data_IF_416034360504
#
_entry.id   IF_416034360504
#
_cell.length_a   1.000
_cell.length_b   1.000
_cell.length_c   1.000
_cell.angle_alpha   90.00
_cell.angle_beta   90.00
_cell.angle_gamma   90.00
#
_symmetry.space_group_name_H-M   'P 1'
#
loop_
_entity.id
_entity.type
_entity.pdbx_description
1 polymer ?
#
# COMPACT_ATOMS: atom_id res chain seq x y z
N UNK A 1 -4.38 39.02 2.62
CA UNK A 1 -4.40 37.80 3.90
C UNK A 1 -4.78 36.42 3.80
N UNK A 2 -4.49 35.48 3.04
CA UNK A 2 -4.96 34.67 2.43
C UNK A 2 -4.92 33.18 3.36
N UNK A 3 -5.81 33.06 3.62
CA UNK A 3 -6.59 31.80 4.84
C UNK A 3 -5.85 30.34 4.03
N UNK A 4 -4.57 30.35 4.23
CA UNK A 4 -3.93 28.86 4.16
C UNK A 4 -3.95 27.76 5.00
N UNK A 5 -5.08 27.69 5.65
CA UNK A 5 -5.51 26.18 6.68
C UNK A 5 -5.87 25.27 5.97
N UNK A 6 -5.65 24.67 4.65
CA UNK A 6 -6.34 23.67 4.20
C UNK A 6 -5.63 22.62 5.49
N UNK A 7 -6.93 21.52 5.91
CA UNK A 7 -6.83 20.86 7.44
C UNK A 7 -5.92 19.92 6.51
N UNK A 8 -4.50 19.32 6.62
CA UNK A 8 -3.26 18.62 6.38
C UNK A 8 -3.64 17.36 6.43
N UNK A 9 -4.67 16.50 7.64
CA UNK A 9 -5.36 15.34 7.15
C UNK A 9 -5.88 14.99 6.19
N UNK A 10 -6.80 15.96 5.91
CA UNK A 10 -7.74 15.37 4.51
C UNK A 10 -6.97 15.20 3.29
N UNK A 11 -5.67 15.94 2.78
CA UNK A 11 -4.72 15.92 1.96
C UNK A 11 -3.94 14.29 2.09
N UNK A 12 -3.35 14.42 3.50
CA UNK A 12 -2.60 13.34 4.00
C UNK A 12 -2.98 12.12 3.21
N UNK A 13 -4.54 11.57 3.95
CA UNK A 13 -5.76 10.69 3.62
C UNK A 13 -5.75 10.31 2.19
N UNK A 14 -6.33 11.73 1.21
CA UNK A 14 -5.92 11.21 -0.08
C UNK A 14 -4.96 10.89 -0.91
N UNK A 15 -3.69 11.29 -0.37
CA UNK A 15 -2.27 10.67 -1.18
C UNK A 15 -1.79 9.47 -0.43
N UNK A 16 -2.39 9.12 0.51
CA UNK A 16 -2.19 7.71 1.18
C UNK A 16 -3.02 6.74 0.01
N UNK A 17 -4.41 7.25 0.05
CA UNK A 17 -5.24 6.36 -0.75
C UNK A 17 -4.72 6.60 -2.07
N UNK A 18 -4.39 7.43 -2.88
CA UNK A 18 -3.80 7.47 -3.71
C UNK A 18 -2.67 6.22 -3.96
N UNK A 19 -1.44 6.14 -2.94
CA UNK A 19 -0.51 5.25 -2.79
C UNK A 19 -0.90 4.12 -3.48
N UNK A 20 -2.19 3.48 -2.09
CA UNK A 20 -2.22 2.16 -2.26
C UNK A 20 -3.26 1.69 -3.53
N UNK A 21 -4.05 2.72 -3.75
CA UNK A 21 -4.33 2.19 -5.54
C UNK A 21 -3.64 2.31 -6.59
N UNK A 22 -2.66 3.04 -6.62
CA UNK A 22 -1.52 3.17 -7.77
C UNK A 22 -0.18 1.62 -7.45
N UNK A 23 -0.23 1.31 -6.23
CA UNK A 23 0.28 0.30 -6.07
C UNK A 23 -0.41 -1.19 -6.29
N UNK A 24 -1.70 -1.09 -6.14
CA UNK A 24 -2.80 -2.08 -6.92
C UNK A 24 -2.49 -2.15 -8.27
N UNK A 25 -2.69 -0.57 -9.10
CA UNK A 25 -2.69 -1.23 -10.37
C UNK A 25 -1.39 -1.36 -10.96
N UNK A 26 -0.16 -0.63 -10.04
CA UNK A 26 1.16 -1.43 -10.53
C UNK A 26 1.02 -3.08 -10.64
N UNK A 27 0.79 -3.46 -9.32
CA UNK A 27 0.36 -5.21 -9.04
C UNK A 27 0.22 -5.51 -10.39
N UNK A 28 -1.17 -4.88 -10.58
CA UNK A 28 -1.85 -5.35 -12.07
C UNK A 28 -1.30 -5.84 -13.17
N UNK A 29 -0.46 -4.60 -13.22
CA UNK A 29 -0.08 -4.20 -14.61
C UNK A 29 1.94 -5.25 -14.46
N UNK A 30 2.19 -5.26 -13.29
CA UNK A 30 3.25 -6.64 -13.49
C UNK A 30 2.71 -8.20 -13.61
N UNK A 31 1.40 -8.80 -12.64
CA UNK A 31 0.74 -9.31 -12.90
C UNK A 31 0.73 -10.05 -14.16
N UNK A 32 -0.05 -8.83 -15.26
CA UNK A 32 -0.30 -9.22 -16.53
C UNK A 32 0.77 -9.05 -17.38
N UNK A 33 1.92 -8.68 -17.52
CA UNK A 33 3.10 -8.59 -17.99
C UNK A 33 3.66 -10.36 -17.50
N UNK A 34 3.83 -10.22 -16.27
CA UNK A 34 4.53 -11.99 -16.07
C UNK A 34 3.18 -13.19 -16.41
N UNK A 35 2.38 -12.98 -16.43
CA UNK A 35 1.22 -13.83 -16.75
C UNK A 35 1.35 -13.81 -17.80
N UNK A 36 1.69 -13.19 -19.32
CA UNK A 36 1.95 -13.38 -20.73
C UNK A 36 3.22 -13.93 -20.99
N UNK A 37 3.79 -13.26 -20.56
CA UNK A 37 5.48 -13.70 -20.80
C UNK A 37 6.14 -15.22 -20.06
N UNK A 38 5.56 -15.48 -19.15
CA UNK A 38 5.73 -16.81 -18.63
C UNK A 38 4.80 -17.92 -18.44
N UNK A 39 3.86 -17.93 -18.79
CA UNK A 39 2.50 -18.53 -18.08
C UNK A 39 2.16 -19.29 -17.53
N UNK A 40 2.81 -19.10 -16.51
CA UNK A 40 2.64 -19.57 -14.89
C UNK A 40 1.50 -19.11 -14.21
N UNK A 41 0.68 -20.07 -13.98
CA UNK A 41 -0.19 -19.97 -13.19
C UNK A 41 -0.47 -20.05 -12.41
N UNK A 42 0.79 -20.47 -10.88
CA UNK A 42 0.72 -20.77 -9.89
C UNK A 42 2.37 -20.56 -9.41
N UNK A 43 3.01 -20.36 -8.61
CA UNK A 43 4.21 -19.90 -8.17
C UNK A 43 4.15 -20.33 -6.42
N UNK A 44 5.29 -20.85 -6.22
CA UNK A 44 5.57 -21.30 -4.66
C UNK A 44 6.14 -20.72 -4.29
N UNK A 45 6.44 -20.38 -2.69
CA UNK A 45 7.54 -19.78 -1.83
C UNK A 45 7.27 -20.43 -0.64
N UNK A 46 8.03 -20.43 0.06
CA UNK A 46 8.47 -21.44 0.86
C UNK A 46 7.52 -22.23 1.59
N UNK A 47 6.60 -23.33 0.61
CA UNK A 47 5.65 -23.61 0.88
C UNK A 47 3.98 -23.30 0.52
N UNK A 48 3.82 -21.93 0.48
CA UNK A 48 2.76 -21.39 0.14
C UNK A 48 2.78 -21.11 -1.55
N UNK A 49 1.39 -22.01 -1.60
CA UNK A 49 1.68 -21.96 -3.24
C UNK A 49 0.48 -20.64 -3.05
N UNK A 50 0.96 -19.56 -4.52
CA UNK A 50 -0.15 -18.30 -5.14
C UNK A 50 -0.43 -18.22 -6.01
N UNK A 51 -1.12 -17.72 -6.93
CA UNK A 51 -2.06 -17.49 -7.90
C UNK A 51 -1.59 -16.62 -8.79
N UNK A 52 -0.63 -16.94 -9.78
CA UNK A 52 -0.48 -15.36 -10.91
C UNK A 52 -1.24 -15.34 -11.50
N UNK A 53 -2.08 -14.16 -10.95
CA UNK A 53 -2.95 -13.44 -11.77
C UNK A 53 -2.61 -12.22 -11.88
N UNK A 54 -3.21 -11.13 -12.51
CA UNK A 54 -3.18 -9.77 -12.24
C UNK A 54 -4.24 -9.36 -11.44
N UNK A 55 -4.91 -9.63 -11.16
CA UNK A 55 -5.88 -9.93 -10.17
C UNK A 55 -5.37 -10.03 -8.68
N UNK A 56 -4.32 -11.03 -8.62
CA UNK A 56 -3.83 -11.64 -7.25
C UNK A 56 -2.46 -10.64 -6.94
N UNK A 57 -1.74 -9.67 -8.00
CA UNK A 57 -0.85 -9.45 -7.70
C UNK A 57 -1.44 -7.77 -7.53
N UNK A 58 -2.53 -7.28 -8.38
CA UNK A 58 -3.01 -6.13 -7.60
C UNK A 58 -3.45 -5.95 -6.03
N UNK A 59 -4.09 -6.93 -5.73
CA UNK A 59 -4.55 -7.33 -4.43
C UNK A 59 -2.76 -7.39 -3.87
N UNK A 60 -2.02 -7.77 -3.91
CA UNK A 60 -1.16 -8.03 -3.45
C UNK A 60 -0.12 -6.52 -2.99
N UNK A 61 -0.25 -5.77 -4.40
CA UNK A 61 0.46 -4.18 -3.96
C UNK A 61 -0.43 -3.45 -3.12
N UNK A 62 -1.79 -3.57 -3.27
CA UNK A 62 -2.81 -2.85 -2.38
C UNK A 62 -2.49 -3.10 -0.86
N UNK A 63 -2.64 -4.42 -0.41
CA UNK A 63 -2.02 -4.88 0.70
C UNK A 63 -0.93 -4.59 1.53
N UNK A 64 -0.25 -4.91 0.26
CA UNK A 64 1.65 -4.11 0.87
C UNK A 64 1.49 -3.17 1.07
N UNK A 65 1.15 -2.48 0.23
CA UNK A 65 1.10 -1.02 0.50
C UNK A 65 0.36 -0.25 1.79
N UNK A 66 -1.06 -0.86 1.42
CA UNK A 66 -1.67 -0.47 3.07
C UNK A 66 -0.82 -0.71 4.37
N UNK A 67 -0.49 -1.94 4.39
CA UNK A 67 0.03 -2.35 5.42
C UNK A 67 0.87 -1.86 5.80
N UNK A 68 1.93 -1.32 5.01
CA UNK A 68 3.20 -0.16 5.09
C UNK A 68 2.76 1.05 5.79
N UNK A 69 1.94 1.87 5.03
CA UNK A 69 1.39 3.12 5.51
C UNK A 69 0.77 2.78 6.82
N UNK A 70 -0.08 1.98 7.50
CA UNK A 70 -0.56 1.79 8.65
C UNK A 70 0.47 1.79 9.40
N UNK A 71 0.96 0.87 9.46
CA UNK A 71 2.00 0.39 10.45
C UNK A 71 2.99 2.01 10.71
N UNK A 72 3.67 2.46 9.54
CA UNK A 72 4.51 3.68 9.73
C UNK A 72 3.55 4.90 10.42
N UNK A 73 2.40 4.96 10.02
CA UNK A 73 1.71 5.95 10.71
C UNK A 73 1.38 5.48 12.27
N UNK A 74 1.06 4.30 12.96
CA UNK A 74 0.87 3.83 14.09
C UNK A 74 2.48 4.30 14.89
N UNK A 75 3.44 3.95 14.02
CA UNK A 75 4.36 4.09 15.11
C UNK A 75 4.76 5.78 15.28
N UNK A 76 4.35 6.24 13.67
CA UNK A 76 4.25 7.89 13.75
C UNK A 76 3.39 8.37 15.32
N UNK A 77 2.11 7.74 15.27
CA UNK A 77 1.29 8.66 16.06
C UNK A 77 1.88 7.84 17.95
N UNK A 78 2.62 6.26 18.01
CA UNK A 78 3.06 5.86 19.41
C UNK A 78 4.59 7.33 19.63
N UNK A 79 5.19 7.61 18.35
CA UNK A 79 6.22 8.43 18.99
C UNK A 79 5.72 9.71 19.60
N UNK A 80 4.56 10.27 18.87
CA UNK A 80 4.14 11.42 18.80
C UNK A 80 3.95 11.71 19.93
N UNK A 81 3.03 10.69 20.96
CA UNK A 81 2.61 10.32 22.73
C UNK A 81 3.71 10.55 23.03
N UNK A 82 4.79 9.79 23.19
CA UNK A 82 5.60 10.14 24.21
C UNK A 82 6.52 11.84 23.95
N UNK A 83 6.49 12.62 22.81
CA UNK A 83 6.87 13.75 22.39
C UNK A 83 6.22 14.41 23.24
N UNK A 84 4.72 14.09 23.15
CA UNK A 84 3.78 15.14 23.99
C UNK A 84 3.65 14.45 25.51
N UNK A 85 4.40 13.70 25.90
CA UNK A 85 4.49 13.51 27.41
C UNK A 85 3.06 13.06 28.27
N UNK A 86 2.61 12.16 26.83
CA UNK A 86 1.03 11.29 27.60
C UNK A 86 1.32 10.17 28.44
N UNK A 87 2.76 10.22 28.86
CA UNK A 87 3.64 8.65 29.40
C UNK A 87 4.47 9.11 30.34
#
# INVERSE_FOLDING_TARGET
>A
MTDDQIPGGRRTIALSLAIVVLAGVFGGVLGAVVSRQTGLEAATVAAITFTVSPGSFALYGVVAAGTFLVTGLGVVVALSRFDDGEI
#
